data_IF_143498709831
#
_entry.id   IF_143498709831
#
_cell.length_a   1.000
_cell.length_b   1.000
_cell.length_c   1.000
_cell.angle_alpha   90.00
_cell.angle_beta   90.00
_cell.angle_gamma   90.00
#
_symmetry.space_group_name_H-M   'P 1'
#
loop_
_entity.id
_entity.type
_entity.pdbx_description
1 polymer ?
#
# COMPACT_ATOMS: atom_id res chain seq x y z
N UNK A 1 9.24 -21.45 -17.34
CA UNK A 1 9.31 -20.97 -15.83
C UNK A 1 8.86 -19.55 -15.48
N UNK A 2 8.63 -19.38 -13.89
CA UNK A 2 8.33 -17.98 -13.90
C UNK A 2 9.32 -17.08 -13.82
N UNK A 3 9.46 -15.90 -14.21
CA UNK A 3 10.16 -15.21 -14.01
C UNK A 3 10.55 -13.97 -12.80
N UNK A 4 11.52 -13.79 -12.44
CA UNK A 4 11.43 -13.38 -10.47
C UNK A 4 10.96 -12.35 -10.31
N UNK A 5 9.96 -12.19 -9.02
CA UNK A 5 9.83 -11.39 -8.54
C UNK A 5 10.31 -10.22 -7.67
N UNK A 6 10.81 -9.17 -7.96
CA UNK A 6 11.40 -8.28 -6.65
C UNK A 6 10.60 -7.58 -5.72
N UNK A 7 10.92 -7.69 -4.50
CA UNK A 7 9.92 -7.31 -3.30
C UNK A 7 11.16 -5.98 -2.87
N UNK A 8 10.13 -4.88 -3.05
CA UNK A 8 11.10 -3.36 -2.19
C UNK A 8 10.81 -3.63 -0.66
N UNK A 9 11.49 -3.39 0.21
CA UNK A 9 11.19 -3.15 1.15
C UNK A 9 11.10 -4.57 2.33
N UNK A 10 11.86 -5.53 1.70
CA UNK A 10 11.71 -6.62 1.91
C UNK A 10 12.05 -7.28 3.31
N UNK A 11 12.48 -6.09 4.50
CA UNK A 11 13.01 -6.62 5.19
C UNK A 11 11.60 -6.19 6.39
N UNK A 12 10.58 -5.45 6.14
CA UNK A 12 9.43 -5.19 6.92
C UNK A 12 8.90 -6.06 6.68
N UNK A 13 7.80 -6.28 8.13
CA UNK A 13 6.86 -7.40 8.18
C UNK A 13 6.22 -7.62 7.04
N UNK A 14 5.54 -6.63 6.11
CA UNK A 14 4.72 -7.16 5.02
C UNK A 14 5.56 -7.51 3.71
N UNK A 15 6.48 -6.95 3.58
CA UNK A 15 7.75 -7.47 2.31
C UNK A 15 8.11 -8.82 3.07
N UNK A 16 7.91 -9.18 4.18
CA UNK A 16 8.85 -10.52 5.00
C UNK A 16 7.57 -11.49 4.42
N UNK A 17 6.48 -11.64 4.55
CA UNK A 17 5.33 -12.28 4.22
C UNK A 17 5.30 -12.40 2.88
N UNK A 18 5.47 -11.55 1.85
CA UNK A 18 5.74 -11.60 0.67
C UNK A 18 7.11 -12.34 -0.27
N UNK A 19 7.89 -12.27 0.21
CA UNK A 19 9.09 -13.11 0.22
C UNK A 19 8.56 -14.28 0.92
N UNK A 20 7.80 -14.90 1.67
CA UNK A 20 7.38 -16.54 1.79
C UNK A 20 6.58 -16.94 1.20
N UNK A 21 5.15 -15.66 0.72
CA UNK A 21 4.33 -16.40 -0.22
C UNK A 21 4.90 -16.79 -1.42
N UNK A 22 5.86 -15.90 -1.57
CA UNK A 22 6.53 -15.69 -3.51
C UNK A 22 7.81 -17.65 -3.12
N UNK A 23 8.22 -17.59 -2.36
CA UNK A 23 8.90 -18.53 -2.09
C UNK A 23 8.09 -20.14 -1.89
N UNK A 24 7.25 -20.11 -1.00
CA UNK A 24 6.49 -21.26 -0.76
C UNK A 24 5.57 -21.21 -2.37
N UNK A 25 5.00 -20.37 -3.22
CA UNK A 25 4.86 -20.64 -4.45
C UNK A 25 5.70 -20.90 -5.80
N UNK A 26 6.86 -20.98 -5.02
CA UNK A 26 8.19 -21.55 -6.51
C UNK A 26 8.34 -20.18 -7.67
N UNK A 27 8.28 -19.05 -6.82
CA UNK A 27 8.90 -17.44 -7.05
C UNK A 27 9.95 -17.57 -7.31
N UNK A 28 11.25 -17.93 -8.50
CA UNK A 28 12.46 -16.90 -8.00
C UNK A 28 12.16 -15.76 -7.36
N UNK A 29 13.03 -15.26 -6.05
CA UNK A 29 12.39 -14.13 -5.39
C UNK A 29 13.41 -13.26 -5.14
N UNK A 30 13.55 -11.86 -5.44
CA UNK A 30 14.98 -10.81 -5.60
C UNK A 30 13.93 -9.96 -4.48
N UNK A 31 14.91 -10.35 -3.05
CA UNK A 31 14.42 -9.10 -1.58
C UNK A 31 15.16 -8.41 -1.73
N UNK A 32 14.80 -6.99 -1.32
CA UNK A 32 15.52 -5.54 -1.54
C UNK A 32 15.17 -5.03 -0.22
N UNK A 33 15.95 -4.43 0.56
CA UNK A 33 16.21 -4.00 1.64
C UNK A 33 17.42 -2.83 1.69
N UNK A 34 17.32 -1.53 2.64
CA UNK A 34 18.13 -0.76 3.01
C UNK A 34 19.03 -1.46 4.55
N UNK A 35 18.52 -2.16 5.18
CA UNK A 35 18.77 -3.08 6.09
C UNK A 35 19.44 -4.26 5.22
N UNK A 36 21.00 -4.59 5.96
CA UNK A 36 21.99 -5.50 5.36
C UNK A 36 21.42 -6.54 6.50
N UNK A 37 21.70 -6.32 7.62
CA UNK A 37 21.33 -7.73 9.04
C UNK A 37 19.93 -8.39 8.56
N UNK A 38 19.23 -7.26 8.10
CA UNK A 38 17.95 -8.46 8.23
C UNK A 38 17.70 -8.92 6.95
N UNK A 39 18.26 -8.33 5.70
CA UNK A 39 18.56 -9.44 4.71
C UNK A 39 19.39 -10.75 4.72
N UNK A 40 20.21 -10.33 5.80
CA UNK A 40 21.41 -11.88 5.84
C UNK A 40 20.18 -12.62 6.82
N UNK A 41 19.45 -11.95 7.32
CA UNK A 41 18.24 -12.95 8.41
C UNK A 41 17.48 -13.65 7.80
N UNK A 42 17.05 -12.92 6.25
CA UNK A 42 16.26 -13.66 5.21
C UNK A 42 17.01 -14.68 4.87
N UNK A 43 18.25 -14.49 4.42
CA UNK A 43 18.80 -15.20 3.67
C UNK A 43 19.16 -16.92 4.27
N UNK A 44 19.28 -16.68 5.43
CA UNK A 44 19.61 -17.64 6.73
C UNK A 44 18.66 -18.39 6.57
N UNK A 45 17.18 -17.56 6.90
CA UNK A 45 15.76 -18.67 6.82
C UNK A 45 15.53 -19.36 5.76
N UNK A 46 15.52 -18.84 4.75
CA UNK A 46 15.71 -19.58 3.27
C UNK A 46 16.47 -20.15 2.31
N UNK A 47 17.42 -20.71 2.89
CA UNK A 47 18.45 -21.36 2.59
C UNK A 47 18.06 -22.68 1.66
N UNK A 48 19.07 -22.88 0.22
CA UNK A 48 18.29 -23.78 -0.45
C UNK A 48 17.07 -23.40 -1.58
N UNK A 49 16.72 -21.88 -0.98
CA UNK A 49 15.53 -21.84 -2.01
C UNK A 49 15.82 -20.62 -2.63
N UNK A 50 14.80 -20.16 -3.81
CA UNK A 50 15.28 -19.53 -5.10
C UNK A 50 15.53 -17.90 -4.96
N UNK A 51 16.02 -17.27 -3.52
CA UNK A 51 15.97 -16.11 -2.71
C UNK A 51 17.34 -15.58 -3.17
N UNK A 52 17.20 -14.37 -4.16
CA UNK A 52 18.12 -13.25 -3.75
C UNK A 52 18.29 -12.11 -3.13
N UNK A 53 19.33 -12.17 -2.21
CA UNK A 53 18.74 -10.56 -1.80
C UNK A 53 19.83 -9.70 -2.09
N UNK A 54 18.93 -8.65 -2.41
CA UNK A 54 20.39 -7.35 -2.77
C UNK A 54 20.30 -5.81 -1.42
N UNK A 55 21.28 -5.59 -1.87
CA UNK A 55 20.87 -4.17 -0.47
C UNK A 55 20.88 -3.08 -1.78
N UNK A 56 19.37 -2.37 -1.34
CA UNK A 56 19.01 -1.59 -1.93
C UNK A 56 17.99 -0.61 -1.50
N UNK A 57 17.43 0.48 -1.65
CA UNK A 57 16.22 1.66 -1.39
C UNK A 57 16.11 2.09 -2.74
N UNK A 58 15.02 2.71 -2.19
CA UNK A 58 14.03 3.58 -3.14
C UNK A 58 13.72 5.07 -2.95
N UNK A 59 14.34 5.09 -1.43
CA UNK A 59 13.81 6.66 -0.91
C UNK A 59 14.34 8.21 -1.66
N UNK A 60 15.37 8.16 -2.63
CA UNK A 60 15.35 9.00 -3.67
C UNK A 60 15.57 8.59 -4.94
N UNK A 61 15.53 9.51 -5.71
CA UNK A 61 16.49 9.35 -7.11
C UNK A 61 17.26 8.58 -7.46
N UNK A 62 18.56 9.08 -6.69
CA UNK A 62 19.62 8.30 -6.99
C UNK A 62 19.99 7.15 -6.26
N UNK A 63 19.49 6.19 -5.31
CA UNK A 63 19.07 5.42 -4.47
C UNK A 63 18.21 4.33 -5.77
N UNK A 64 17.18 4.78 -6.04
CA UNK A 64 16.40 4.32 -7.38
C UNK A 64 17.20 3.76 -8.25
N UNK A 65 17.74 5.26 -8.90
CA UNK A 65 18.29 4.36 -10.23
C UNK A 65 19.79 3.78 -9.96
N UNK A 66 20.65 3.93 -8.69
CA UNK A 66 21.57 2.89 -8.27
C UNK A 66 20.97 1.24 -8.32
N UNK A 67 19.38 1.07 -7.96
CA UNK A 67 18.67 0.27 -7.50
C UNK A 67 18.69 -0.47 -8.87
N UNK A 68 18.01 -0.20 -9.80
CA UNK A 68 17.47 -0.11 -10.77
C UNK A 68 19.09 -0.82 -11.77
N UNK A 69 20.39 0.33 -11.91
CA UNK A 69 21.76 -0.69 -12.41
C UNK A 69 21.91 -1.90 -11.65
N UNK A 70 21.77 -2.14 -10.37
CA UNK A 70 21.97 -3.42 -9.83
C UNK A 70 20.97 -4.43 -10.76
N UNK A 71 19.75 -4.61 -10.58
CA UNK A 71 18.69 -5.42 -11.16
C UNK A 71 19.18 -5.79 -12.51
N UNK A 72 19.70 -4.73 -13.14
CA UNK A 72 19.77 -5.31 -14.77
C UNK A 72 21.26 -6.12 -14.98
N UNK A 73 22.02 -5.73 -13.90
CA UNK A 73 23.43 -6.56 -14.15
C UNK A 73 23.24 -8.18 -13.22
N UNK A 74 22.07 -8.67 -12.79
CA UNK A 74 21.52 -9.66 -12.52
C UNK A 74 20.97 -10.85 -14.13
N UNK A 75 20.93 -9.83 -14.79
CA UNK A 75 20.37 -10.36 -16.43
C UNK A 75 18.99 -11.09 -16.42
N UNK A 76 18.31 -10.82 -15.68
CA UNK A 76 17.54 -11.64 -15.24
C UNK A 76 15.33 -11.15 -15.76
N UNK A 77 14.98 -11.27 -16.72
CA UNK A 77 13.78 -11.01 -17.26
C UNK A 77 12.80 -10.92 -16.38
N UNK A 78 12.43 -9.87 -15.20
CA UNK A 78 11.86 -9.63 -13.49
C UNK A 78 10.20 -9.88 -14.69
N UNK A 79 9.56 -10.90 -13.71
CA UNK A 79 8.01 -10.77 -14.20
C UNK A 79 7.37 -9.86 -13.37
N UNK A 80 7.75 -9.60 -12.11
CA UNK A 80 6.78 -8.76 -11.49
C UNK A 80 7.70 -7.60 -10.13
N UNK A 81 7.63 -6.41 -9.82
CA UNK A 81 7.77 -5.66 -8.85
C UNK A 81 7.05 -5.84 -7.41
N UNK A 82 6.71 -5.93 -6.45
CA UNK A 82 6.10 -5.33 -5.09
C UNK A 82 6.50 -4.29 -4.12
N UNK A 83 6.21 -3.15 -3.94
CA UNK A 83 6.67 -2.36 -3.00
C UNK A 83 5.72 -2.64 -2.31
N UNK A 84 6.28 -2.87 -1.03
CA UNK A 84 5.97 -3.33 0.51
C UNK A 84 5.75 -2.50 1.55
N UNK A 85 6.41 -1.24 1.08
CA UNK A 85 6.28 -0.04 1.96
C UNK A 85 5.11 0.72 2.53
N UNK A 86 5.14 0.37 3.74
CA UNK A 86 3.62 1.30 3.98
C UNK A 86 3.70 2.19 5.13
N UNK A 87 4.84 2.59 5.16
CA UNK A 87 5.61 3.66 5.79
C UNK A 87 5.30 3.38 7.52
N UNK A 88 5.43 4.50 8.47
CA UNK A 88 5.40 4.62 9.56
C UNK A 88 4.00 5.53 10.00
N UNK A 89 2.85 5.06 10.39
CA UNK A 89 2.23 5.18 11.43
C UNK A 89 2.27 6.13 11.92
N UNK A 90 2.16 7.83 12.06
CA UNK A 90 2.70 8.48 13.21
C UNK A 90 0.97 9.65 13.12
N UNK A 91 0.97 9.75 14.51
CA UNK A 91 -0.37 9.45 15.23
C UNK A 91 -0.11 11.44 15.11
N UNK A 92 -1.23 12.47 15.03
CA UNK A 92 -1.02 14.03 15.34
C UNK A 92 -2.48 14.06 14.12
N UNK A 93 -3.00 15.15 15.11
CA UNK A 93 -3.83 15.97 14.12
C UNK A 93 -3.67 16.69 12.78
N UNK A 94 -3.99 16.97 12.06
CA UNK A 94 -3.44 17.33 11.05
C UNK A 94 -3.21 19.29 11.00
N UNK A 95 -4.52 19.99 12.17
CA UNK A 95 -4.41 21.40 12.15
C UNK A 95 -3.35 22.12 13.42
N UNK A 96 -2.84 20.74 13.61
CA UNK A 96 -1.74 20.53 14.89
C UNK A 96 -0.29 20.51 14.63
N UNK A 97 0.05 20.20 12.65
CA UNK A 97 1.13 20.29 12.48
C UNK A 97 1.52 21.99 11.58
N UNK A 98 2.81 22.22 11.78
CA UNK A 98 2.98 23.28 10.77
C UNK A 98 3.01 22.54 9.70
N UNK A 99 2.48 23.50 8.48
CA UNK A 99 2.13 23.45 7.05
C UNK A 99 4.12 22.47 6.32
N UNK A 100 5.35 23.26 6.55
CA UNK A 100 5.95 22.35 6.51
C UNK A 100 6.07 21.03 6.95
N UNK A 101 6.02 20.51 7.96
CA UNK A 101 6.11 19.36 8.61
C UNK A 101 5.27 18.51 7.80
N UNK A 102 4.21 18.96 7.47
CA UNK A 102 3.07 18.17 6.72
C UNK A 102 3.59 18.17 5.34
N UNK A 103 4.18 19.29 4.15
CA UNK A 103 4.79 18.42 3.36
C UNK A 103 5.86 17.95 3.48
N UNK A 104 6.77 17.86 4.45
CA UNK A 104 8.07 17.16 4.84
C UNK A 104 7.32 15.24 4.86
N UNK A 105 6.06 14.93 5.29
CA UNK A 105 5.92 13.87 5.42
C UNK A 105 5.06 13.64 4.27
N UNK A 106 4.53 13.93 3.60
CA UNK A 106 3.94 14.11 2.25
C UNK A 106 4.94 13.29 1.10
N UNK A 107 5.89 14.19 1.00
CA UNK A 107 7.74 14.23 0.71
C UNK A 107 7.89 12.98 1.02
N UNK A 108 8.11 12.24 2.28
CA UNK A 108 8.60 10.86 2.53
C UNK A 108 7.70 10.04 2.07
N UNK A 109 6.05 9.77 1.81
CA UNK A 109 5.56 8.87 1.20
C UNK A 109 5.80 9.09 -0.04
N UNK A 110 5.46 9.86 -0.70
CA UNK A 110 5.36 10.02 -2.25
C UNK A 110 6.44 10.09 -3.17
N UNK A 111 7.99 10.71 -2.68
CA UNK A 111 9.24 10.74 -3.13
C UNK A 111 9.83 9.45 -3.73
N UNK A 112 9.40 8.33 -2.58
CA UNK A 112 9.75 6.93 -3.25
C UNK A 112 9.32 6.38 -3.60
N UNK A 113 8.04 6.79 -4.14
CA UNK A 113 7.28 5.91 -5.23
C UNK A 113 7.67 6.16 -6.43
N UNK A 114 7.31 8.40 -6.76
CA UNK A 114 7.97 8.43 -8.01
C UNK A 114 9.05 8.05 -8.61
N UNK A 115 10.41 7.79 -7.43
CA UNK A 115 11.81 7.19 -7.69
C UNK A 115 11.41 6.19 -8.14
N UNK A 116 11.22 5.17 -7.36
CA UNK A 116 10.70 3.67 -7.46
C UNK A 116 10.15 3.41 -9.10
N UNK A 117 9.12 4.17 -9.29
CA UNK A 117 8.44 4.19 -10.38
C UNK A 117 9.26 4.48 -11.94
N UNK A 118 10.06 5.94 -11.54
CA UNK A 118 10.62 6.07 -12.85
C UNK A 118 11.78 5.21 -13.06
N UNK A 119 12.10 4.75 -12.37
CA UNK A 119 13.91 3.80 -12.59
C UNK A 119 13.23 2.18 -12.93
N UNK A 120 12.27 1.82 -12.03
CA UNK A 120 12.11 0.39 -11.99
C UNK A 120 10.96 0.17 -13.07
N UNK A 121 10.07 0.81 -13.79
CA UNK A 121 9.12 0.34 -14.25
C UNK A 121 9.77 0.33 -15.82
N UNK A 122 10.92 0.84 -16.38
CA UNK A 122 11.46 0.93 -17.94
C UNK A 122 11.95 -0.81 -17.48
N UNK A 123 12.74 -1.32 -16.44
CA UNK A 123 12.68 -2.57 -16.14
C UNK A 123 11.83 -3.60 -16.50
N UNK A 124 10.65 -3.43 -15.98
CA UNK A 124 9.60 -4.27 -16.46
C UNK A 124 9.15 -4.19 -18.25
N UNK A 125 9.14 -2.85 -19.01
CA UNK A 125 9.24 -3.04 -20.01
C UNK A 125 9.98 -3.63 -20.66
N UNK A 126 11.27 -3.40 -20.52
CA UNK A 126 12.48 -4.12 -21.09
C UNK A 126 12.18 -5.99 -20.44
N UNK A 127 11.20 -6.67 -20.14
CA UNK A 127 11.32 -7.74 -19.93
C UNK A 127 10.93 -8.11 -20.72
N UNK A 128 9.59 -7.78 -21.80
CA UNK A 128 8.80 -7.97 -22.95
C UNK A 128 7.83 -8.85 -22.09
N UNK A 129 7.68 -9.09 -21.15
CA UNK A 129 6.58 -10.16 -19.96
C UNK A 129 5.36 -9.08 -19.88
N UNK A 130 4.73 -8.18 -20.36
CA UNK A 130 4.21 -7.78 -19.41
C UNK A 130 4.11 -7.45 -18.07
N UNK A 131 4.99 -7.30 -17.91
CA UNK A 131 5.38 -7.04 -16.41
C UNK A 131 4.11 -6.09 -15.56
N UNK A 132 4.10 -6.63 -13.94
CA UNK A 132 3.69 -5.89 -13.30
C UNK A 132 4.65 -5.10 -11.53
N UNK A 133 3.60 -3.99 -11.85
CA UNK A 133 4.01 -3.20 -10.82
C UNK A 133 3.02 -3.26 -9.83
N UNK A 134 3.10 -3.63 -8.26
CA UNK A 134 2.20 -3.73 -6.84
C UNK A 134 3.00 -3.11 -6.25
N UNK A 135 1.81 -1.78 -5.68
CA UNK A 135 2.03 -1.18 -4.65
C UNK A 135 1.09 -1.93 -3.85
N UNK A 136 1.71 -2.08 -2.71
CA UNK A 136 1.03 -2.21 -1.09
C UNK A 136 0.21 -0.70 -0.70
N UNK A 137 -0.77 -0.64 -0.89
CA UNK A 137 -1.52 0.82 -0.24
C UNK A 137 -1.88 0.84 1.00
N UNK A 138 -2.86 1.91 1.89
CA UNK A 138 -2.71 2.20 3.06
C UNK A 138 -4.53 2.12 3.00
N UNK A 139 -5.32 1.79 4.16
CA UNK A 139 -6.66 1.88 4.31
C UNK A 139 -7.16 3.47 4.16
N UNK A 140 -6.30 4.16 4.64
CA UNK A 140 -6.48 5.33 4.94
C UNK A 140 -6.46 6.39 3.60
N UNK A 141 -5.87 5.68 2.54
CA UNK A 141 -6.20 6.29 1.11
C UNK A 141 -7.27 6.97 0.37
N UNK A 142 -8.42 5.91 1.16
CA UNK A 142 -10.04 6.50 0.28
C UNK A 142 -10.47 7.05 1.58
N UNK A 143 -10.32 6.81 2.94
CA UNK A 143 -11.12 7.58 3.74
C UNK A 143 -10.28 7.74 4.80
N UNK A 144 -10.00 9.44 5.62
CA UNK A 144 -9.47 9.62 6.45
C UNK A 144 -9.58 9.22 7.66
N UNK A 145 -8.41 9.08 8.60
CA UNK A 145 -8.32 8.50 9.60
C UNK A 145 -8.30 9.61 10.84
N UNK A 146 -9.39 9.91 11.93
CA UNK A 146 -8.81 10.74 12.87
C UNK A 146 -7.89 10.31 13.45
N UNK A 147 -6.89 11.42 13.85
CA UNK A 147 -5.50 11.32 14.42
C UNK A 147 -4.84 10.34 13.42
N UNK A 148 -4.27 10.37 12.35
CA UNK A 148 -3.77 10.17 11.08
C UNK A 148 -3.65 10.99 9.68
N UNK A 149 -4.12 12.44 10.00
CA UNK A 149 -4.33 13.11 8.73
C UNK A 149 -3.69 13.33 8.29
N UNK A 150 -2.06 13.39 8.24
CA UNK A 150 -0.92 13.49 7.15
C UNK A 150 -0.46 12.08 6.72
N UNK A 151 -1.06 11.35 7.38
CA UNK A 151 -1.05 9.65 6.99
C UNK A 151 -1.87 9.62 5.99
N UNK A 152 -3.13 10.02 6.21
CA UNK A 152 -4.39 10.17 4.91
C UNK A 152 -3.98 11.17 4.02
N UNK A 153 -3.71 12.12 3.56
CA UNK A 153 -3.13 13.11 2.86
C UNK A 153 -1.79 12.43 1.48
N UNK A 154 -0.72 11.28 2.58
CA UNK A 154 0.01 11.01 1.80
C UNK A 154 -0.35 10.14 1.20
N UNK A 155 -1.36 8.58 1.73
CA UNK A 155 -1.49 7.56 1.14
C UNK A 155 -2.72 8.03 0.30
N UNK A 156 -3.58 9.04 0.09
CA UNK A 156 -4.50 9.57 -1.31
C UNK A 156 -3.34 10.09 -2.47
N UNK A 157 -2.27 10.62 -2.37
CA UNK A 157 -1.81 10.77 -2.91
C UNK A 157 -0.85 9.86 -3.34
N UNK A 158 -0.19 9.06 -3.29
CA UNK A 158 0.04 7.69 -3.75
C UNK A 158 -0.67 6.75 -4.23
N UNK A 159 -2.10 7.09 -4.05
CA UNK A 159 -3.32 6.25 -4.67
C UNK A 159 -3.70 7.01 -5.87
N UNK A 160 -3.54 8.08 -6.30
CA UNK A 160 -3.64 9.03 -7.13
C UNK A 160 -2.48 8.65 -8.15
N UNK A 161 -1.58 8.80 -7.68
CA UNK A 161 -0.25 8.79 -8.52
C UNK A 161 -0.29 7.03 -9.04
N UNK A 162 -0.42 6.16 -8.42
CA UNK A 162 -0.66 4.92 -8.51
C UNK A 162 -1.88 4.87 -9.72
N UNK A 163 -3.17 5.31 -10.05
CA UNK A 163 -3.78 5.57 -10.73
C UNK A 163 -3.24 6.49 -12.17
N UNK A 164 -2.42 7.52 -11.92
CA UNK A 164 -1.38 8.27 -13.23
C UNK A 164 -0.60 7.00 -13.61
N UNK A 165 0.06 6.45 -13.08
CA UNK A 165 0.92 5.75 -13.45
C UNK A 165 0.53 4.26 -13.96
N UNK A 166 -0.62 4.08 -13.83
CA UNK A 166 -1.48 2.60 -14.40
C UNK A 166 -1.63 3.22 -15.65
N UNK A 167 -1.76 4.28 -15.67
CA UNK A 167 -2.50 5.29 -17.56
C UNK A 167 -1.08 4.86 -18.00
N UNK A 168 0.01 5.78 -17.87
CA UNK A 168 1.15 5.75 -18.37
C UNK A 168 1.28 4.93 -18.51
N UNK A 169 1.93 3.86 -18.08
CA UNK A 169 2.41 2.60 -18.05
C UNK A 169 1.85 1.62 -19.13
N UNK A 170 0.70 1.78 -19.30
CA UNK A 170 -0.05 1.21 -20.34
C UNK A 170 0.35 0.79 -21.89
N UNK A 171 1.11 2.20 -22.33
CA UNK A 171 1.81 2.83 -23.67
C UNK A 171 2.89 1.62 -23.36
N UNK A 172 3.68 0.76 -22.34
CA UNK A 172 4.69 0.66 -22.75
C UNK A 172 4.41 -1.35 -21.92
N UNK A 173 3.45 -1.59 -21.76
CA UNK A 173 3.02 -2.82 -22.07
C UNK A 173 3.37 -3.60 -20.17
N UNK A 174 3.16 -2.39 -19.50
CA UNK A 174 3.40 -2.36 -17.87
C UNK A 174 2.23 -2.38 -17.30
N UNK A 175 1.36 -3.65 -16.15
CA UNK A 175 0.06 -2.89 -15.44
C UNK A 175 0.86 -2.31 -14.08
N UNK A 176 0.76 -1.60 -13.61
CA UNK A 176 0.63 -0.49 -12.57
C UNK A 176 -0.58 -0.86 -11.86
N UNK A 177 -0.18 -1.08 -10.39
CA UNK A 177 -1.95 -1.67 -9.88
C UNK A 177 -1.41 -1.20 -8.21
N UNK A 178 -2.57 -0.49 -7.61
CA UNK A 178 -2.49 -0.19 -6.20
C UNK A 178 -3.05 -1.15 -5.56
N UNK A 179 -2.51 -2.29 -4.19
CA UNK A 179 -3.40 -3.06 -3.58
C UNK A 179 -3.58 -2.51 -2.34
N UNK A 180 -5.23 -2.06 -2.25
CA UNK A 180 -5.58 -1.45 -1.09
C UNK A 180 -6.74 -2.22 -0.20
N UNK A 181 -5.98 -2.60 0.76
CA UNK A 181 -6.34 -2.95 2.05
C UNK A 181 -7.30 -1.76 2.27
N UNK A 182 -9.20 -2.58 3.00
CA UNK A 182 -10.02 -1.92 3.27
C UNK A 182 -9.69 -1.51 5.13
N UNK A 183 -9.37 -2.19 5.77
CA UNK A 183 -8.88 -2.33 6.56
C UNK A 183 -7.29 -2.48 7.64
N UNK A 184 -6.92 -2.16 8.20
CA UNK A 184 -5.22 -2.35 8.73
C UNK A 184 -5.03 -3.89 8.66
N UNK A 185 -3.58 -3.89 8.19
CA UNK A 185 -3.04 -5.04 8.45
C UNK A 185 -2.61 -5.78 9.73
N UNK A 186 -3.25 -6.57 9.92
CA UNK A 186 -3.23 -7.64 11.42
C UNK A 186 -1.13 -8.03 11.73
N UNK A 187 -0.59 -7.33 12.49
CA UNK A 187 0.84 -7.76 12.92
C UNK A 187 0.86 -8.11 14.16
N UNK A 188 1.90 -8.75 14.47
CA UNK A 188 2.34 -8.99 16.16
C UNK A 188 2.01 -7.81 16.90
N UNK A 189 2.91 -6.73 16.33
CA UNK A 189 2.97 -5.52 16.94
C UNK A 189 1.33 -4.95 17.44
N UNK A 190 0.67 -4.89 16.63
CA UNK A 190 -1.36 -4.72 16.36
C UNK A 190 -2.20 -5.61 16.92
N UNK A 191 -1.35 -6.78 17.59
CA UNK A 191 -2.01 -7.95 17.83
C UNK A 191 -3.33 -7.71 18.71
N UNK A 192 -2.82 -6.84 19.77
CA UNK A 192 -3.84 -6.83 20.86
C UNK A 192 -4.99 -6.09 20.65
N UNK A 193 -4.99 -5.13 19.54
CA UNK A 193 -6.06 -4.05 19.16
C UNK A 193 -6.24 -4.38 17.40
N UNK A 194 -6.02 -5.78 17.28
CA UNK A 194 -6.81 -5.86 15.68
C UNK A 194 -8.02 -6.26 15.66
N UNK A 195 -8.98 -6.36 15.27
CA UNK A 195 -10.24 -7.02 14.85
C UNK A 195 -10.01 -8.25 14.35
N UNK A 196 -11.08 -8.89 14.28
CA UNK A 196 -10.97 -10.24 13.92
C UNK A 196 -10.87 -9.97 11.97
N UNK A 197 -11.99 -9.10 11.71
CA UNK A 197 -11.98 -8.82 10.37
C UNK A 197 -10.53 -8.14 9.33
N UNK A 198 -9.48 -7.84 10.15
CA UNK A 198 -8.50 -7.43 9.76
C UNK A 198 -7.89 -8.20 8.90
N UNK A 199 -7.02 -7.76 7.28
CA UNK A 199 -6.14 -8.99 7.13
C UNK A 199 -4.89 -9.27 7.53
N UNK A 200 -4.57 -10.58 7.35
CA UNK A 200 -2.98 -10.96 7.88
C UNK A 200 -1.94 -9.98 7.04
N UNK A 201 -0.86 -9.90 6.98
CA UNK A 201 0.23 -9.59 6.08
C UNK A 201 0.28 -10.91 5.12
N UNK A 202 0.21 -12.28 5.45
CA UNK A 202 0.00 -13.46 4.63
C UNK A 202 -0.90 -13.08 3.36
N UNK A 203 -2.21 -12.94 4.07
CA UNK A 203 -3.27 -12.73 3.06
C UNK A 203 -2.86 -11.86 2.12
N UNK A 204 -2.39 -10.50 2.49
CA UNK A 204 -2.20 -9.60 1.41
C UNK A 204 -0.94 -9.80 1.01
N UNK A 205 0.45 -10.68 1.21
CA UNK A 205 1.11 -10.90 0.01
C UNK A 205 0.62 -12.23 -0.56
N UNK A 206 -0.13 -13.32 -0.39
CA UNK A 206 -0.91 -13.83 -1.72
C UNK A 206 -1.50 -13.33 -2.69
N UNK A 207 -2.29 -11.82 -1.99
CA UNK A 207 -3.19 -11.34 -3.08
C UNK A 207 -2.39 -10.01 -4.15
N UNK A 208 -0.85 -9.79 -3.64
CA UNK A 208 0.06 -8.77 -4.53
C UNK A 208 0.35 -9.80 -5.04
N UNK A 209 1.08 -11.17 -5.00
CA UNK A 209 1.59 -12.27 -5.80
C UNK A 209 0.15 -12.43 -7.00
N UNK A 210 -0.96 -12.89 -6.63
CA UNK A 210 -1.92 -13.15 -7.39
C UNK A 210 -1.78 -11.75 -8.91
N UNK A 211 -1.76 -11.02 -8.41
CA UNK A 211 -1.97 -9.61 -8.91
C UNK A 211 -0.49 -9.50 -9.97
N UNK A 212 0.84 -10.27 -9.62
CA UNK A 212 2.00 -10.01 -10.08
C UNK A 212 1.54 -11.69 -11.25
N UNK A 213 1.08 -12.84 -10.88
CA UNK A 213 0.49 -13.88 -11.61
C UNK A 213 -0.22 -13.35 -13.16
N UNK A 214 -1.24 -12.79 -12.76
CA UNK A 214 -2.64 -12.20 -13.63
C UNK A 214 -1.14 -12.28 -14.61
N UNK A 215 -1.39 -12.96 -16.12
CA UNK A 215 -0.75 -12.47 -17.71
C UNK A 215 -1.65 -11.89 -17.82
N UNK A 216 -3.37 -12.00 -17.92
CA UNK A 216 -4.02 -11.26 -19.06
C UNK A 216 -4.03 -10.17 -18.95
N UNK A 217 -3.72 -9.54 -20.04
CA UNK A 217 -4.17 -7.79 -20.59
C UNK A 217 -5.25 -8.14 -20.67
N UNK A 218 -6.50 -8.00 -19.66
CA UNK A 218 -7.55 -7.51 -19.47
C UNK A 218 -6.65 -5.99 -19.79
N UNK A 219 -7.95 -5.42 -20.80
CA UNK A 219 -8.22 -3.98 -21.41
C UNK A 219 -8.69 -3.03 -20.05
N UNK A 220 -8.96 -3.68 -19.55
CA UNK A 220 -9.59 -3.14 -18.00
C UNK A 220 -9.14 -3.56 -16.59
N UNK A 221 -7.97 -3.76 -16.59
CA UNK A 221 -7.31 -4.23 -14.95
C UNK A 221 -7.85 -2.67 -14.36
N UNK A 222 -8.34 -2.74 -13.09
CA UNK A 222 -8.54 -1.58 -12.53
C UNK A 222 -7.30 -1.79 -11.85
N UNK A 223 -6.85 0.02 -11.91
CA UNK A 223 -5.67 0.61 -11.34
C UNK A 223 -5.47 0.30 -9.46
N UNK A 224 -6.70 0.57 -9.17
CA UNK A 224 -6.91 0.03 -7.74
C UNK A 224 -7.76 -1.05 -7.11
N UNK A 225 -6.95 -1.99 -6.56
CA UNK A 225 -7.56 -3.41 -6.28
C UNK A 225 -7.97 -3.48 -5.07
N UNK A 226 -9.23 -3.33 -4.36
CA UNK A 226 -9.35 -3.73 -3.11
C UNK A 226 -9.63 -4.54 -2.74
N UNK A 227 -8.94 -4.81 -1.33
CA UNK A 227 -8.84 -6.08 -1.03
C UNK A 227 -9.90 -5.91 0.55
N UNK A 228 -10.56 -6.65 0.80
CA UNK A 228 -11.42 -7.13 1.63
C UNK A 228 -11.27 -7.94 2.59
N UNK A 229 -10.62 -8.94 3.77
CA UNK A 229 -11.08 -10.27 3.77
C UNK A 229 -12.30 -10.86 4.12
N UNK A 230 -12.14 -12.00 3.14
CA UNK A 230 -13.54 -13.05 3.42
C UNK A 230 -14.39 -12.34 4.81
N UNK A 231 -15.05 -12.59 5.00
CA UNK A 231 -16.04 -12.82 6.61
C UNK A 231 -15.70 -14.11 7.15
N UNK A 232 -15.27 -14.14 8.21
CA UNK A 232 -14.96 -15.07 8.67
C UNK A 232 -16.05 -15.93 9.22
N UNK A 233 -15.96 -17.28 8.34
CA UNK A 233 -16.99 -18.24 8.20
C UNK A 233 -17.74 -18.32 9.91
N UNK A 234 -18.71 -17.84 10.22
CA UNK A 234 -19.63 -18.54 11.48
C UNK A 234 -19.50 -19.50 11.66
N UNK A 235 -19.03 -20.12 12.83
CA UNK A 235 -19.11 -22.01 13.06
C UNK A 235 -20.45 -21.86 12.83
N UNK A 236 -21.04 -23.01 12.82
CA UNK A 236 -22.41 -23.69 11.92
C UNK A 236 -23.23 -23.59 13.56
N UNK A 237 -22.99 -23.34 14.61
CA UNK A 237 -23.47 -23.40 15.44
C UNK A 237 -24.54 -22.96 16.29
N UNK A 238 -24.83 -21.52 15.51
CA UNK A 238 -25.70 -20.40 15.53
C UNK A 238 -26.82 -20.23 14.60
N UNK A 239 -27.30 -21.01 13.46
CA UNK A 239 -28.46 -20.99 12.72
C UNK A 239 -29.20 -21.53 13.57
N UNK A 240 -30.29 -20.95 14.34
CA UNK A 240 -31.66 -20.51 14.62
C UNK A 240 -31.88 -18.58 14.85
N UNK A 241 -31.93 -18.21 14.62
CA UNK A 241 -32.86 -17.18 14.67
C UNK A 241 -33.01 -16.09 13.91
N UNK A 242 -33.40 -15.92 12.80
CA UNK A 242 -33.93 -14.29 12.65
C UNK A 242 -33.76 -14.31 10.48
N UNK A 243 -34.17 -14.99 9.82
CA UNK A 243 -34.43 -14.45 8.45
C UNK A 243 -35.27 -13.38 8.50
N UNK A 244 -35.32 -12.35 8.81
CA UNK A 244 -36.38 -11.08 8.21
C UNK A 244 -35.56 -9.57 8.21
N UNK A 245 -35.46 -9.22 7.46
CA UNK A 245 -34.78 -7.67 7.18
C UNK A 245 -33.33 -7.51 5.93
N UNK A 246 -33.88 -7.63 4.90
CA UNK A 246 -32.84 -7.55 4.00
C UNK A 246 -34.47 -6.75 2.55
N UNK A 247 -34.25 -5.31 2.79
CA UNK A 247 -34.46 -4.83 1.50
C UNK A 247 -35.08 -3.42 1.92
N UNK A 248 -33.95 -2.43 2.55
CA UNK A 248 -34.09 -0.99 1.99
C UNK A 248 -32.50 -0.28 2.61
N UNK A 249 -32.57 0.97 1.72
CA UNK A 249 -31.72 1.83 2.04
C UNK A 249 -30.46 2.06 2.28
N UNK A 250 -29.80 2.13 0.45
CA UNK A 250 -28.31 2.92 0.59
C UNK A 250 -28.85 4.60 1.16
N UNK A 251 -28.91 4.72 2.29
CA UNK A 251 -28.21 5.96 2.51
C UNK A 251 -27.39 5.80 3.92
N UNK A 252 -26.06 6.58 3.23
CA UNK A 252 -24.96 6.91 4.06
C UNK A 252 -25.35 7.14 5.41
N UNK A 253 -25.26 6.64 6.80
CA UNK A 253 -25.38 6.83 8.04
C UNK A 253 -24.17 6.95 8.67
N UNK A 254 -23.41 8.07 8.80
CA UNK A 254 -22.56 8.38 9.65
C UNK A 254 -22.82 7.95 10.77
N UNK A 255 -21.55 7.27 11.02
CA UNK A 255 -21.53 6.78 12.58
C UNK A 255 -21.72 7.74 14.15
N UNK A 256 -22.75 7.79 14.94
CA UNK A 256 -23.16 8.80 15.70
C UNK A 256 -21.93 9.25 16.49
N UNK A 257 -21.09 8.58 16.63
CA UNK A 257 -19.45 9.04 17.63
C UNK A 257 -18.70 9.85 16.38
N UNK A 258 -18.94 9.65 14.63
CA UNK A 258 -18.14 10.64 14.14
C UNK A 258 -19.06 11.52 13.55
N UNK A 259 -20.60 10.95 14.14
CA UNK A 259 -21.34 13.21 13.47
C UNK A 259 -20.77 13.70 15.13
N UNK A 260 -20.91 13.39 16.20
CA UNK A 260 -20.29 14.12 17.31
C UNK A 260 -19.13 14.55 17.06
N UNK A 261 -17.77 14.39 16.67
CA UNK A 261 -16.15 14.40 16.61
C UNK A 261 -16.68 15.76 15.43
N UNK A 262 -17.78 15.36 14.59
CA UNK A 262 -17.66 16.68 13.49
C UNK A 262 -18.62 17.81 13.67
N UNK A 263 -19.55 17.59 14.99
CA UNK A 263 -20.42 18.96 15.22
C UNK A 263 -19.30 19.83 16.29
N UNK A 264 -18.97 18.98 17.08
CA UNK A 264 -17.58 19.93 17.85
C UNK A 264 -16.77 20.28 17.13
N UNK A 265 -16.09 19.72 16.22
CA UNK A 265 -14.85 20.23 15.44
C UNK A 265 -15.78 21.50 14.66
N UNK A 266 -16.72 21.56 14.21
CA UNK A 266 -17.79 22.34 13.10
C UNK A 266 -17.52 23.52 14.57
N UNK A 267 -18.46 23.55 15.69
CA UNK A 267 -18.43 24.42 16.71
C UNK A 267 -17.37 25.09 16.98
N UNK A 268 -16.19 24.60 16.98
CA UNK A 268 -14.95 25.04 17.02
C UNK A 268 -14.16 25.87 16.42
N UNK A 269 -14.77 26.04 14.73
CA UNK A 269 -13.95 26.93 14.04
C UNK A 269 -14.69 27.63 13.29
N UNK A 270 -16.11 27.84 14.02
CA UNK A 270 -17.20 28.44 13.75
C UNK A 270 -16.62 30.52 14.16
N UNK A 271 -16.07 30.69 15.25
CA UNK A 271 -15.02 31.93 15.85
C UNK A 271 -14.27 32.12 14.83
N UNK A 272 -13.45 31.46 13.86
CA UNK A 272 -12.32 31.68 12.90
C UNK A 272 -13.44 31.84 12.22
N UNK A 273 -13.40 31.55 11.33
CA UNK A 273 -14.43 31.76 10.04
C UNK A 273 -15.35 32.85 10.04
N UNK A 274 -15.63 33.46 11.22
CA UNK A 274 -16.24 34.75 11.47
C UNK A 274 -15.59 35.64 11.23
N UNK A 275 -14.15 35.22 12.43
CA UNK A 275 -13.42 36.66 12.53
C UNK A 275 -12.35 36.60 10.87
N UNK A 276 -12.58 35.58 10.43
CA UNK A 276 -11.65 35.73 8.86
C UNK A 276 -12.61 36.69 7.99
N UNK A 277 -14.04 36.30 8.32
CA UNK A 277 -15.19 36.85 7.81
C UNK A 277 -15.25 38.57 7.73
N UNK A 278 -15.21 38.78 8.93
CA UNK A 278 -15.48 40.41 9.46
C UNK A 278 -13.98 40.68 8.77
N UNK A 279 -12.87 40.54 8.95
CA UNK A 279 -11.23 40.91 8.63
C UNK A 279 -11.58 40.96 6.60
N UNK A 280 -12.25 40.18 6.37
CA UNK A 280 -12.38 40.20 4.79
C UNK A 280 -13.25 41.44 4.21
N UNK A 281 -14.32 41.56 4.55
CA UNK A 281 -15.08 42.82 4.36
C UNK A 281 -14.69 44.01 4.89
N UNK A 282 -13.91 44.58 5.72
CA UNK A 282 -12.64 45.85 6.10
C UNK A 282 -11.96 46.04 4.97
N UNK A 283 -11.78 45.48 3.68
CA UNK A 283 -10.76 46.01 2.60
C UNK A 283 -11.45 46.24 1.58
#
# INVERSE_FOLDING_TARGET
MKGPVVIIDAANLLGRAVVEAALFQGWPTIAVSKDAAALEALRERHQGTQLVTLAGSTVDEARSAALAAALRELDRPIAGIVIADVGEPRRGRLLDLPAQELLNRIDAELLPQIAAARHLLPLLAASGRNGSYVVVGSPCSEHPWAGYGARSVGAAAVNMLTRVLHDEARAFGVRVQLLAPSRPVRTEENRACACDGWPTAAAIAEKALALVEQTEVRNRADAVVRFAPAPARASADDATATQTEQAASSATSVDPDSQRVLDQTWHALEPILNSIRENGERK
#
